data_IF_709457341670
#
_entry.id   IF_709457341670
#
_cell.length_a   1.000
_cell.length_b   1.000
_cell.length_c   1.000
_cell.angle_alpha   90.00
_cell.angle_beta   90.00
_cell.angle_gamma   90.00
#
_symmetry.space_group_name_H-M   'P 1'
#
loop_
_entity.id
_entity.type
_entity.pdbx_description
1 polymer ?
#
# COMPACT_ATOMS: atom_id res chain seq x y z
N UNK A 1 -4.44 -18.43 11.35
CA UNK A 1 -5.28 -18.16 9.99
C UNK A 1 -4.68 -18.83 8.95
N UNK A 2 -5.83 -19.49 7.97
CA UNK A 2 -5.12 -20.45 7.13
C UNK A 2 -4.00 -19.60 6.13
N UNK A 3 -3.08 -20.22 5.43
CA UNK A 3 -2.24 -19.44 4.61
C UNK A 3 -3.06 -19.16 3.19
N UNK A 4 -4.08 -19.92 3.01
CA UNK A 4 -5.18 -19.40 1.80
C UNK A 4 -5.92 -18.41 2.10
N UNK A 5 -6.12 -18.29 3.15
CA UNK A 5 -6.72 -17.13 3.32
C UNK A 5 -5.80 -15.26 3.43
N UNK A 6 -4.65 -15.40 3.74
CA UNK A 6 -3.82 -14.64 3.80
C UNK A 6 -3.44 -14.06 2.13
N UNK A 7 -3.33 -14.71 1.57
CA UNK A 7 -2.98 -14.84 0.38
C UNK A 7 -4.49 -14.14 -0.57
N UNK A 8 -5.50 -14.46 -0.08
CA UNK A 8 -6.75 -13.40 -0.22
C UNK A 8 -6.59 -12.13 0.03
N UNK A 9 -6.29 -12.38 1.35
CA UNK A 9 -6.40 -10.79 1.95
C UNK A 9 -5.14 -9.64 1.31
N UNK A 10 -3.61 -10.44 1.21
CA UNK A 10 -2.91 -10.07 0.29
C UNK A 10 -3.27 -8.91 -0.99
N UNK A 11 -4.14 -10.38 -2.13
CA UNK A 11 -4.54 -9.94 -3.14
C UNK A 11 -5.15 -8.55 -3.63
N UNK A 12 -6.53 -9.11 -2.29
CA UNK A 12 -7.34 -8.03 -1.99
C UNK A 12 -6.85 -6.18 -2.00
N UNK A 13 -6.13 -6.60 -0.89
CA UNK A 13 -4.90 -4.95 -0.45
C UNK A 13 -4.38 -4.81 -1.70
N UNK A 14 -3.71 -5.49 -2.56
CA UNK A 14 -2.87 -5.36 -3.77
C UNK A 14 -3.95 -4.77 -4.92
N UNK A 15 -5.12 -5.26 -4.79
CA UNK A 15 -6.26 -4.69 -6.21
C UNK A 15 -6.49 -3.13 -5.24
N UNK A 16 -7.19 -2.79 -4.13
CA UNK A 16 -7.29 -1.89 -3.75
C UNK A 16 -6.81 -0.90 -3.63
N UNK A 17 -4.80 -1.17 -3.20
CA UNK A 17 -4.01 -0.28 -3.37
C UNK A 17 -3.42 0.40 -5.03
N UNK A 18 -3.62 -0.60 -6.12
CA UNK A 18 -3.77 -0.24 -7.51
C UNK A 18 -5.15 0.50 -7.73
N UNK A 19 -6.66 0.32 -6.85
CA UNK A 19 -7.68 1.08 -7.53
C UNK A 19 -7.60 2.53 -8.10
N UNK A 20 -6.73 3.12 -7.23
CA UNK A 20 -6.56 4.67 -8.17
C UNK A 20 -6.03 5.03 -9.34
N UNK A 21 -5.50 3.75 -9.82
CA UNK A 21 -4.72 3.87 -11.55
C UNK A 21 -6.17 3.98 -12.03
N UNK A 22 -7.57 3.18 -12.04
CA UNK A 22 -8.57 3.05 -12.67
C UNK A 22 -9.46 4.35 -12.81
N UNK A 23 -9.20 5.05 -12.05
CA UNK A 23 -9.53 7.20 -12.15
C UNK A 23 -8.66 7.96 -12.74
N UNK A 24 -7.23 7.65 -13.02
CA UNK A 24 -6.72 8.75 -13.74
C UNK A 24 -6.16 9.89 -12.65
N UNK A 25 -6.54 10.64 -13.40
CA UNK A 25 -5.98 12.19 -12.81
C UNK A 25 -7.92 12.89 -11.96
N UNK A 26 -8.81 12.06 -12.24
CA UNK A 26 -10.06 12.61 -11.39
C UNK A 26 -10.49 11.37 -10.37
N UNK A 27 -9.49 10.89 -9.68
CA UNK A 27 -9.88 10.23 -8.38
C UNK A 27 -10.56 10.88 -7.33
N UNK A 28 -11.35 10.01 -6.99
CA UNK A 28 -12.11 10.50 -5.80
C UNK A 28 -11.29 10.35 -4.51
N UNK A 29 -11.14 11.85 -3.17
CA UNK A 29 -10.26 11.80 -2.54
C UNK A 29 -10.17 10.68 -1.73
N UNK A 30 -11.77 10.01 -1.45
CA UNK A 30 -11.75 8.61 -0.67
C UNK A 30 -11.29 7.17 -1.38
N UNK A 31 -10.96 7.67 -2.80
CA UNK A 31 -10.62 6.19 -3.38
C UNK A 31 -8.67 6.28 -3.25
N UNK A 32 -8.48 7.51 -3.15
CA UNK A 32 -6.94 7.84 -2.77
C UNK A 32 -6.68 6.83 -1.42
N UNK A 33 -7.52 7.54 -0.27
CA UNK A 33 -7.20 7.22 1.11
C UNK A 33 -7.80 5.63 1.07
N UNK A 34 -8.37 5.14 0.50
CA UNK A 34 -8.23 3.68 0.82
C UNK A 34 -7.18 3.08 -0.15
N UNK A 35 -6.91 3.56 -1.27
CA UNK A 35 -6.04 2.82 -2.22
C UNK A 35 -4.22 3.22 -1.19
N UNK A 36 -4.30 4.29 -1.04
CA UNK A 36 -2.65 4.13 0.28
C UNK A 36 -3.10 3.55 1.65
N UNK A 37 -4.51 3.61 2.38
CA UNK A 37 -4.37 2.67 3.61
C UNK A 37 -4.06 1.38 3.32
N UNK A 38 -4.30 0.88 2.23
CA UNK A 38 -4.72 -1.08 1.32
C UNK A 38 -2.97 -1.31 1.19
N UNK A 39 -2.23 -0.09 0.44
CA UNK A 39 -1.09 -0.38 0.55
C UNK A 39 -0.12 -0.18 1.85
N UNK A 40 -0.51 0.29 2.66
CA UNK A 40 -0.07 0.43 4.40
C UNK A 40 -0.06 -1.00 4.68
N UNK A 41 -1.19 -1.24 4.88
CA UNK A 41 -1.86 -2.04 5.11
C UNK A 41 -0.77 -3.72 4.53
N UNK A 42 -0.80 -3.52 3.46
CA UNK A 42 0.05 -4.80 3.03
C UNK A 42 2.09 -4.96 3.69
N UNK A 43 2.12 -3.56 3.73
CA UNK A 43 3.37 -3.23 4.36
C UNK A 43 3.81 -4.05 5.58
N UNK A 44 2.43 -3.71 6.31
CA UNK A 44 2.22 -4.09 7.88
C UNK A 44 2.60 -5.78 7.73
N UNK A 45 0.98 -6.24 7.23
CA UNK A 45 1.11 -7.79 6.82
C UNK A 45 2.38 -8.24 6.58
N UNK A 46 3.17 -8.32 5.63
CA UNK A 46 4.18 -8.82 4.83
C UNK A 46 5.62 -8.42 6.20
N UNK A 47 5.17 -7.26 6.61
CA UNK A 47 6.04 -7.05 8.21
C UNK A 47 5.82 -8.32 9.19
N UNK A 48 4.74 -8.64 9.66
CA UNK A 48 4.71 -9.36 10.00
C UNK A 48 4.70 -10.38 10.37
N UNK A 49 4.24 -10.91 8.63
CA UNK A 49 4.62 -12.32 8.11
C UNK A 49 6.22 -12.90 7.87
N UNK A 50 7.01 -11.88 7.87
CA UNK A 50 8.66 -11.80 7.19
C UNK A 50 9.05 -12.01 8.75
N UNK A 51 8.72 -11.08 10.02
CA UNK A 51 9.43 -11.43 10.85
C UNK A 51 9.29 -12.52 12.02
N UNK A 52 10.26 -13.24 12.27
CA UNK A 52 10.45 -14.36 13.28
C UNK A 52 11.61 -12.97 14.51
N UNK A 53 12.05 -12.08 13.93
CA UNK A 53 12.97 -11.50 15.46
C UNK A 53 12.25 -9.84 15.09
N UNK A 54 12.64 -9.35 16.17
CA UNK A 54 12.12 -7.82 16.46
C UNK A 54 12.88 -6.72 15.32
N UNK A 55 14.22 -7.43 14.85
CA UNK A 55 14.70 -6.47 13.40
C UNK A 55 14.01 -6.79 12.40
N UNK A 56 13.04 -7.51 11.96
CA UNK A 56 12.16 -7.59 10.78
C UNK A 56 11.29 -6.79 10.81
N UNK A 57 10.77 -6.60 12.34
CA UNK A 57 9.60 -5.13 12.53
C UNK A 57 10.06 -3.76 11.91
N UNK A 58 11.87 -3.28 12.39
CA UNK A 58 11.71 -2.63 11.62
C UNK A 58 12.17 -2.49 10.08
N UNK A 59 12.31 -3.57 9.47
CA UNK A 59 12.48 -3.80 7.98
C UNK A 59 10.69 -3.66 7.57
N UNK A 60 9.97 -4.40 8.40
CA UNK A 60 8.28 -4.05 7.67
C UNK A 60 7.67 -2.71 7.83
N UNK A 61 8.43 -1.82 9.20
CA UNK A 61 8.13 -0.04 9.32
C UNK A 61 8.63 0.52 8.38
N UNK A 62 10.21 0.19 7.70
CA UNK A 62 10.85 0.81 7.10
C UNK A 62 10.16 0.40 5.28
N UNK A 63 9.69 -0.09 5.24
CA UNK A 63 8.80 -0.75 4.28
C UNK A 63 7.75 0.01 4.33
N UNK A 64 6.97 -0.20 4.90
CA UNK A 64 5.73 0.72 5.17
C UNK A 64 6.34 2.20 5.51
N UNK A 65 7.29 2.73 5.51
CA UNK A 65 7.68 4.14 5.63
C UNK A 65 7.73 4.38 4.25
N UNK A 66 8.55 3.56 2.81
CA UNK A 66 8.77 3.57 1.92
C UNK A 66 7.53 3.62 0.56
N UNK A 67 6.43 2.54 1.53
CA UNK A 67 5.32 3.03 0.38
C UNK A 67 4.84 4.45 0.96
N UNK A 68 4.76 4.48 2.15
CA UNK A 68 3.81 5.92 2.09
C UNK A 68 4.65 7.39 1.07
N UNK A 69 5.81 7.35 1.56
CA UNK A 69 7.26 8.04 0.91
C UNK A 69 6.74 7.94 -1.31
N UNK A 70 6.52 6.73 -1.34
CA UNK A 70 6.61 6.35 -2.74
C UNK A 70 4.98 6.97 -3.11
N UNK A 71 4.16 6.76 -2.27
CA UNK A 71 2.65 7.60 -2.33
C UNK A 71 2.70 8.99 -2.38
N UNK A 72 3.33 9.58 -2.03
CA UNK A 72 3.79 11.18 -1.18
C UNK A 72 4.26 12.08 -3.07
N UNK A 73 5.38 10.74 -3.40
CA UNK A 73 5.85 11.37 -4.68
C UNK A 73 5.15 11.13 -5.74
N UNK A 74 4.37 9.70 -6.03
CA UNK A 74 3.39 9.55 -6.84
C UNK A 74 1.92 10.88 -7.46
N UNK A 75 2.29 11.39 -5.96
CA UNK A 75 0.76 12.12 -5.40
C UNK A 75 1.59 13.78 -6.16
N UNK A 76 2.79 13.71 -5.95
CA UNK A 76 3.51 15.07 -6.15
C UNK A 76 3.91 15.17 -7.47
N UNK A 77 3.87 14.17 -8.47
CA UNK A 77 4.07 13.80 -9.83
C UNK A 77 2.62 14.12 -11.02
N UNK A 78 1.53 13.75 -10.12
CA UNK A 78 0.66 13.48 -10.40
C UNK A 78 0.08 15.12 -11.00
N UNK A 79 -0.12 15.74 -9.34
CA UNK A 79 -0.10 17.03 -9.12
C UNK A 79 0.68 18.33 -10.04
N UNK A 80 1.82 17.31 -11.02
CA UNK A 80 2.61 18.35 -11.26
C UNK A 80 2.69 17.95 -13.34
N UNK A 81 1.91 17.23 -13.49
CA UNK A 81 1.74 17.16 -14.43
C UNK A 81 0.50 16.98 -15.09
N UNK A 82 -0.36 18.13 -15.19
CA UNK A 82 -1.67 18.17 -16.02
C UNK A 82 -2.02 17.83 -17.12
N UNK A 83 -2.07 16.42 -17.43
CA UNK A 83 -2.50 15.97 -18.71
C UNK A 83 -4.41 15.81 -18.54
#
# INVERSE_FOLDING_TARGET
MDEQALIYVLVLLLLLSNAHSLFGKNIPRFVWWLSLSSAAAIGFVVGIFMAPFPEDLLIGSLISLGAIVFFFISRAIRDRHPT
#
